data_IF_480822255916
#
_entry.id   IF_480822255916
#
_cell.length_a   1.000
_cell.length_b   1.000
_cell.length_c   1.000
_cell.angle_alpha   90.00
_cell.angle_beta   90.00
_cell.angle_gamma   90.00
#
_symmetry.space_group_name_H-M   'P 1'
#
loop_
_entity.id
_entity.type
_entity.pdbx_description
1 polymer ?
#
# COMPACT_ATOMS: atom_id res chain seq x y z
N UNK A 1 -43.34 -30.62 -44.02
CA UNK A 1 -42.91 -29.40 -44.52
C UNK A 1 -43.75 -28.31 -43.76
N UNK A 2 -43.22 -27.53 -42.94
CA UNK A 2 -43.60 -26.56 -41.96
C UNK A 2 -44.18 -25.00 -42.87
N UNK A 3 -45.35 -24.62 -42.49
CA UNK A 3 -45.39 -23.11 -42.78
C UNK A 3 -45.00 -22.21 -41.95
N UNK A 4 -43.65 -21.40 -41.95
CA UNK A 4 -43.74 -20.03 -41.42
C UNK A 4 -44.44 -19.06 -41.04
N UNK A 5 -44.79 -18.54 -40.18
CA UNK A 5 -46.05 -17.60 -39.69
C UNK A 5 -44.86 -16.31 -39.70
N UNK A 6 -44.75 -15.17 -40.49
CA UNK A 6 -43.67 -14.05 -40.49
C UNK A 6 -44.73 -13.32 -39.68
N UNK A 7 -44.68 -12.95 -37.93
CA UNK A 7 -45.98 -11.77 -37.48
C UNK A 7 -44.94 -10.67 -36.82
N UNK A 8 -44.93 -10.09 -38.12
CA UNK A 8 -44.57 -8.78 -37.77
C UNK A 8 -44.79 -7.60 -36.96
N UNK A 9 -44.26 -7.91 -35.21
CA UNK A 9 -44.23 -6.83 -34.38
C UNK A 9 -43.45 -5.79 -34.86
N UNK A 10 -44.16 -4.56 -35.29
CA UNK A 10 -43.75 -3.25 -35.21
C UNK A 10 -43.84 -2.43 -33.69
N UNK A 11 -43.23 -2.01 -33.27
CA UNK A 11 -42.19 -1.19 -31.93
C UNK A 11 -42.11 0.10 -32.65
N UNK A 12 -42.95 1.39 -31.78
CA UNK A 12 -42.64 2.81 -32.04
C UNK A 12 -41.58 2.96 -31.48
N UNK A 13 -40.64 3.45 -31.83
CA UNK A 13 -39.53 4.39 -30.74
C UNK A 13 -39.87 5.69 -30.55
N UNK A 14 -40.13 6.21 -29.86
CA UNK A 14 -40.33 8.11 -29.55
C UNK A 14 -39.05 8.55 -29.24
N UNK A 15 -38.09 9.05 -29.96
CA UNK A 15 -36.89 10.13 -29.21
C UNK A 15 -37.45 11.60 -28.82
N UNK A 16 -37.45 11.41 -28.29
CA UNK A 16 -37.26 13.23 -27.35
C UNK A 16 -36.12 13.62 -27.22
N UNK A 17 -35.53 14.93 -28.16
CA UNK A 17 -34.37 15.53 -28.24
C UNK A 17 -34.32 16.35 -26.74
N UNK A 18 -32.97 16.35 -25.79
CA UNK A 18 -32.81 16.76 -25.24
C UNK A 18 -32.67 18.67 -25.74
N UNK A 19 -33.49 19.58 -25.38
CA UNK A 19 -33.01 20.45 -25.27
C UNK A 19 -32.32 21.03 -23.99
N UNK A 20 -30.94 21.48 -24.43
CA UNK A 20 -30.65 22.62 -23.51
C UNK A 20 -31.38 23.77 -23.28
N UNK A 21 -32.27 23.73 -21.85
CA UNK A 21 -32.15 25.23 -20.87
C UNK A 21 -31.76 25.51 -19.89
N UNK A 22 -30.37 26.24 -19.64
CA UNK A 22 -30.39 26.60 -18.95
C UNK A 22 -30.96 27.17 -17.40
N UNK A 23 -31.42 26.33 -16.43
CA UNK A 23 -32.23 27.80 -15.20
C UNK A 23 -31.92 27.53 -13.63
N UNK A 24 -30.71 27.42 -13.54
CA UNK A 24 -30.69 27.21 -12.06
C UNK A 24 -30.95 28.21 -11.63
N UNK A 25 -32.16 28.22 -10.74
CA UNK A 25 -32.83 28.50 -9.45
C UNK A 25 -32.22 27.77 -8.20
N UNK A 26 -31.24 28.04 -7.21
CA UNK A 26 -31.00 27.79 -6.70
C UNK A 26 -31.59 28.39 -5.73
N UNK A 27 -32.50 27.97 -4.51
CA UNK A 27 -32.99 28.15 -3.47
C UNK A 27 -32.18 27.72 -2.09
N UNK A 28 -31.97 28.45 -1.50
CA UNK A 28 -30.87 28.72 -0.29
C UNK A 28 -31.36 28.20 0.70
N UNK A 29 -31.21 26.94 1.15
CA UNK A 29 -31.30 26.58 2.24
C UNK A 29 -30.01 26.00 3.00
N UNK A 30 -29.73 27.11 3.74
CA UNK A 30 -28.02 26.52 4.43
C UNK A 30 -28.53 25.82 5.64
N UNK A 31 -28.61 24.65 5.41
CA UNK A 31 -27.91 23.82 6.47
C UNK A 31 -26.53 23.90 6.51
N UNK A 32 -26.00 23.62 7.96
CA UNK A 32 -24.70 24.18 7.48
C UNK A 32 -24.23 22.80 8.30
N UNK A 33 -24.32 21.81 7.30
CA UNK A 33 -23.32 20.43 7.26
C UNK A 33 -21.83 20.58 7.15
N UNK A 34 -21.20 21.16 8.24
CA UNK A 34 -19.83 20.71 8.55
C UNK A 34 -19.41 19.81 7.71
N UNK A 35 -18.65 20.10 5.71
CA UNK A 35 -17.97 19.15 4.99
C UNK A 35 -16.68 18.80 6.14
N UNK A 36 -16.83 18.01 7.37
CA UNK A 36 -15.40 16.88 8.04
C UNK A 36 -14.95 16.71 6.44
N UNK A 37 -13.78 17.38 6.21
CA UNK A 37 -12.72 17.80 5.13
C UNK A 37 -11.78 16.28 5.84
N UNK A 38 -12.35 14.80 5.31
CA UNK A 38 -11.50 14.39 5.43
C UNK A 38 -10.10 14.24 4.77
N UNK A 39 -9.03 14.65 5.46
CA UNK A 39 -7.90 15.00 5.26
C UNK A 39 -7.53 13.24 5.21
N UNK A 40 -7.56 12.74 4.27
CA UNK A 40 -6.92 11.40 3.66
C UNK A 40 -5.47 11.87 3.69
N UNK A 41 -4.54 12.26 5.10
CA UNK A 41 -3.46 12.57 5.11
C UNK A 41 -2.44 10.90 4.10
N UNK A 42 -1.59 10.87 3.29
CA UNK A 42 -1.46 9.51 2.88
C UNK A 42 -0.43 9.66 3.65
N UNK A 43 -0.20 8.36 4.74
CA UNK A 43 0.41 8.12 5.70
C UNK A 43 1.69 8.67 5.59
N UNK A 44 2.11 9.35 5.80
CA UNK A 44 3.53 10.13 5.63
C UNK A 44 4.61 8.88 5.87
N UNK A 45 5.13 8.86 5.28
CA UNK A 45 6.89 8.55 4.39
C UNK A 45 6.80 7.09 5.46
N UNK A 46 5.69 6.16 5.25
CA UNK A 46 5.38 4.82 5.75
C UNK A 46 6.99 3.78 5.87
N UNK A 47 7.68 4.29 6.55
CA UNK A 47 8.74 3.73 6.91
C UNK A 47 8.77 2.10 6.84
N UNK A 48 9.08 1.57 6.01
CA UNK A 48 8.60 0.09 5.98
C UNK A 48 8.70 -0.87 7.21
N UNK A 49 9.76 -0.70 8.10
CA UNK A 49 9.97 -0.92 9.56
C UNK A 49 10.05 0.31 10.39
N UNK A 50 9.02 0.11 11.56
CA UNK A 50 9.51 1.47 12.64
C UNK A 50 10.92 0.90 13.51
N UNK A 51 11.71 2.43 13.06
CA UNK A 51 13.02 2.31 13.23
C UNK A 51 12.52 2.39 15.05
N UNK A 52 13.35 1.30 16.02
CA UNK A 52 13.16 1.47 17.08
C UNK A 52 13.85 2.64 17.71
N UNK A 53 13.19 3.32 18.44
CA UNK A 53 13.12 4.81 18.84
C UNK A 53 14.84 4.40 20.22
N UNK A 54 14.84 3.25 20.33
CA UNK A 54 15.62 3.11 21.41
C UNK A 54 17.14 2.67 20.67
N UNK A 55 18.40 2.52 21.04
CA UNK A 55 19.84 1.87 20.43
C UNK A 55 19.55 0.86 20.91
N UNK A 56 19.58 0.11 19.48
CA UNK A 56 18.98 -1.37 18.97
C UNK A 56 20.19 -2.14 20.55
N UNK A 57 19.53 -3.04 21.46
CA UNK A 57 20.23 -3.72 22.38
C UNK A 57 20.27 -4.70 22.14
N UNK A 58 22.02 -5.36 22.70
CA UNK A 58 22.31 -6.92 22.24
C UNK A 58 21.35 -8.12 22.28
N UNK A 59 20.22 -7.96 22.95
CA UNK A 59 18.79 -9.04 22.87
C UNK A 59 17.80 -8.81 22.07
N UNK A 60 17.92 -8.14 21.49
CA UNK A 60 16.53 -8.27 20.06
C UNK A 60 17.14 -9.01 18.90
N UNK A 61 18.61 -8.51 18.65
CA UNK A 61 19.16 -8.84 17.44
C UNK A 61 19.12 -10.56 17.49
N UNK A 62 18.78 -11.21 15.85
CA UNK A 62 19.17 -12.37 16.24
C UNK A 62 20.42 -13.02 16.26
N UNK A 63 20.88 -13.88 16.79
CA UNK A 63 22.18 -14.70 17.15
C UNK A 63 22.88 -15.41 15.30
N UNK A 64 23.94 -14.49 14.82
CA UNK A 64 23.94 -14.36 13.42
C UNK A 64 23.23 -15.07 12.34
N UNK A 65 23.44 -14.35 11.44
CA UNK A 65 22.79 -15.07 10.25
C UNK A 65 24.29 -15.53 9.40
N UNK A 66 24.22 -16.70 8.61
CA UNK A 66 25.31 -17.27 7.51
C UNK A 66 24.74 -16.73 6.17
N UNK A 67 25.63 -16.49 5.09
CA UNK A 67 25.71 -16.06 4.09
C UNK A 67 26.66 -16.65 3.30
N UNK A 68 26.73 -16.34 1.60
CA UNK A 68 28.01 -17.01 1.26
C UNK A 68 28.85 -16.09 1.27
N UNK A 69 30.41 -16.38 1.23
CA UNK A 69 31.60 -15.29 1.21
C UNK A 69 31.37 -14.34 0.13
N UNK A 70 30.75 -14.52 -1.07
CA UNK A 70 30.88 -13.29 -1.64
C UNK A 70 29.53 -12.68 -1.29
N UNK A 71 28.68 -12.69 -0.74
CA UNK A 71 27.56 -11.84 -0.55
C UNK A 71 28.05 -10.97 0.89
N UNK A 72 29.01 -11.81 1.93
CA UNK A 72 29.84 -11.22 3.10
C UNK A 72 30.49 -9.97 2.60
N UNK A 73 31.24 -10.70 1.45
CA UNK A 73 32.52 -9.66 1.01
C UNK A 73 32.05 -8.58 0.48
N UNK A 74 30.86 -8.69 -0.32
CA UNK A 74 30.09 -7.62 -1.16
C UNK A 74 29.70 -6.28 0.27
N UNK A 75 28.58 -7.20 0.85
CA UNK A 75 28.21 -6.36 2.04
C UNK A 75 29.52 -5.88 2.91
N UNK A 76 30.45 -6.24 3.49
CA UNK A 76 31.64 -5.05 3.91
C UNK A 76 32.31 -4.23 2.75
N UNK A 77 32.36 -4.82 1.28
CA UNK A 77 32.92 -3.53 0.72
C UNK A 77 31.60 -2.04 0.70
N UNK A 78 30.52 -2.68 1.04
CA UNK A 78 29.23 -1.58 0.52
C UNK A 78 29.54 -0.73 2.22
N UNK A 79 29.88 -1.64 3.25
CA UNK A 79 29.37 -1.00 4.60
C UNK A 79 31.15 -0.28 4.57
N UNK A 80 32.03 -0.18 3.59
CA UNK A 80 33.36 0.65 3.90
C UNK A 80 32.94 1.89 3.16
N UNK A 81 32.26 1.44 2.08
CA UNK A 81 31.94 2.87 0.95
C UNK A 81 31.26 3.81 1.45
N UNK A 82 30.08 3.05 2.60
CA UNK A 82 29.01 4.01 2.99
C UNK A 82 29.19 4.59 4.49
N UNK A 83 30.49 4.12 4.93
CA UNK A 83 30.66 4.37 6.48
C UNK A 83 29.51 3.81 7.13
N UNK A 84 29.16 2.19 7.22
CA UNK A 84 27.85 2.18 8.10
C UNK A 84 28.33 0.99 8.51
N UNK A 85 27.69 -0.03 9.61
CA UNK A 85 27.67 -1.40 9.88
C UNK A 85 27.22 -1.87 8.76
N UNK A 86 27.57 -3.35 9.11
CA UNK A 86 27.02 -4.24 8.14
C UNK A 86 26.06 -4.27 8.78
N UNK A 87 25.03 -4.30 9.75
CA UNK A 87 23.92 -4.93 10.00
C UNK A 87 22.92 -3.30 9.01
N UNK A 88 23.23 -2.15 9.64
CA UNK A 88 22.75 -1.12 8.82
C UNK A 88 22.86 -1.08 7.38
N UNK A 89 23.55 -1.46 7.16
CA UNK A 89 23.41 -1.77 5.32
C UNK A 89 23.05 -3.07 4.94
N UNK A 90 22.45 -4.09 5.94
CA UNK A 90 21.46 -5.11 5.47
C UNK A 90 19.75 -4.61 5.92
N UNK A 91 19.98 -3.97 6.49
CA UNK A 91 18.47 -3.19 7.48
C UNK A 91 18.24 -2.52 5.79
N UNK A 92 19.03 -1.19 5.39
CA UNK A 92 18.71 -0.58 4.36
C UNK A 92 18.57 -1.35 3.16
N UNK A 93 19.26 -2.20 2.63
CA UNK A 93 19.03 -3.25 1.62
C UNK A 93 17.80 -4.12 1.43
N UNK A 94 17.27 -4.12 2.68
CA UNK A 94 16.08 -5.21 3.04
C UNK A 94 14.87 -4.06 3.21
N UNK A 95 15.02 -2.79 3.87
CA UNK A 95 14.28 -1.67 3.00
C UNK A 95 13.88 -1.48 1.85
N UNK A 96 14.94 -1.35 0.88
CA UNK A 96 14.73 -1.24 -0.35
C UNK A 96 13.95 -1.85 -1.04
N UNK A 97 14.46 -3.14 -1.02
CA UNK A 97 13.77 -4.36 -1.74
C UNK A 97 12.85 -4.59 -1.54
N UNK A 98 12.16 -4.38 0.11
CA UNK A 98 10.39 -4.19 0.55
C UNK A 98 9.70 -3.44 -0.20
N UNK A 99 10.74 -2.12 -0.16
CA UNK A 99 10.05 -1.13 -0.79
C UNK A 99 9.51 -0.98 -2.28
N UNK A 100 10.59 -2.08 -3.11
CA UNK A 100 10.60 -2.09 -4.43
C UNK A 100 9.45 -3.14 -4.86
N UNK A 101 8.95 -3.81 -3.98
CA UNK A 101 7.88 -5.46 -4.34
C UNK A 101 6.45 -4.14 -4.92
N UNK A 102 5.50 -5.16 -5.33
CA UNK A 102 4.72 -4.77 -5.65
C UNK A 102 3.52 -4.66 -4.19
N UNK A 103 2.10 -4.31 -3.89
CA UNK A 103 1.84 -3.27 -3.01
C UNK A 103 1.34 -4.96 -2.22
N UNK A 104 0.97 -6.13 -2.76
CA UNK A 104 0.92 -7.23 -2.55
C UNK A 104 1.32 -8.42 -1.60
N UNK A 105 2.76 -8.04 -2.02
CA UNK A 105 3.77 -8.77 -1.35
C UNK A 105 4.47 -7.88 -0.58
N UNK A 106 4.61 -6.88 -0.57
CA UNK A 106 5.00 -5.61 0.79
C UNK A 106 3.83 -5.62 1.75
N UNK A 107 2.20 -5.80 1.54
CA UNK A 107 1.50 -6.52 2.45
C UNK A 107 2.07 -7.60 3.35
N UNK A 108 2.01 -8.75 2.89
CA UNK A 108 2.60 -9.94 3.28
C UNK A 108 3.94 -9.89 3.99
N UNK A 109 4.70 -9.28 3.63
CA UNK A 109 6.12 -8.74 4.20
C UNK A 109 5.79 -8.12 5.81
N UNK A 110 4.95 -7.21 5.77
CA UNK A 110 4.51 -6.08 6.82
C UNK A 110 3.95 -7.03 7.84
N UNK A 111 2.53 -7.83 7.75
CA UNK A 111 2.20 -8.75 8.82
C UNK A 111 2.98 -9.91 9.41
N UNK A 112 3.74 -10.71 8.05
CA UNK A 112 4.53 -11.70 9.29
C UNK A 112 5.61 -11.27 10.09
N UNK A 113 6.04 -9.95 9.91
CA UNK A 113 7.08 -9.30 10.90
C UNK A 113 5.80 -8.63 12.36
N UNK A 114 4.73 -8.30 11.71
CA UNK A 114 3.77 -7.85 13.07
C UNK A 114 3.48 -8.87 13.78
N UNK A 115 3.35 -10.30 13.34
CA UNK A 115 3.19 -11.48 13.95
C UNK A 115 4.04 -11.78 15.07
N UNK A 116 5.25 -11.35 14.08
CA UNK A 116 6.15 -12.20 15.38
C UNK A 116 6.76 -10.87 16.29
N UNK A 117 6.21 -9.73 16.08
CA UNK A 117 6.54 -9.03 16.71
C UNK A 117 5.31 -8.61 18.45
N UNK A 118 4.31 -9.32 18.22
CA UNK A 118 3.64 -9.73 18.68
C UNK A 118 3.42 -10.79 19.55
N UNK A 119 4.25 -11.90 19.08
CA UNK A 119 4.61 -13.34 19.54
C UNK A 119 5.26 -13.03 20.63
N UNK A 120 6.16 -11.90 20.61
CA UNK A 120 7.80 -11.84 20.92
C UNK A 120 7.14 -10.60 22.68
N UNK A 121 6.08 -9.76 21.93
CA UNK A 121 5.63 -9.03 23.52
C UNK A 121 4.37 -9.81 24.17
N UNK A 122 3.68 -11.09 23.99
CA UNK A 122 3.08 -11.83 24.78
C UNK A 122 3.69 -12.82 25.59
N UNK A 123 5.00 -12.83 25.10
CA UNK A 123 6.15 -13.95 26.00
C UNK A 123 7.01 -13.26 27.10
N UNK A 124 7.15 -11.99 27.17
CA UNK A 124 7.26 -11.32 27.76
C UNK A 124 6.57 -10.57 29.23
#
# INVERSE_FOLDING_TARGET
MVPVENKSNSFVVTLTPITESLDLTIQSDHTDMEKEKQNRTFPEEDKLFEKPKRKLTTKELPKSFRVSLETHTAISTLATIEDMKIYEVINMLIEEKVASLPTPKQKLVKNAVKQVLESKRNRE
#
